data_IF_756757284802
#
_entry.id   IF_756757284802
#
_cell.length_a   1.000
_cell.length_b   1.000
_cell.length_c   1.000
_cell.angle_alpha   90.00
_cell.angle_beta   90.00
_cell.angle_gamma   90.00
#
_symmetry.space_group_name_H-M   'P 1'
#
loop_
_entity.id
_entity.type
_entity.pdbx_description
1 polymer ?
#
# COMPACT_ATOMS: atom_id res chain seq x y z
N UNK A 1 13.75 -14.83 -13.83
CA UNK A 1 13.40 -13.45 -12.74
C UNK A 1 12.61 -14.10 -11.64
N UNK A 2 12.98 -14.25 -10.10
CA UNK A 2 12.23 -14.66 -8.79
C UNK A 2 11.10 -13.75 -8.91
N UNK A 3 10.32 -14.52 -8.65
CA UNK A 3 8.91 -14.39 -8.32
C UNK A 3 8.82 -13.62 -6.75
N UNK A 4 8.19 -12.68 -6.11
CA UNK A 4 8.04 -12.29 -4.78
C UNK A 4 7.41 -13.24 -3.96
N UNK A 5 7.04 -14.16 -4.34
CA UNK A 5 6.54 -15.57 -3.23
C UNK A 5 7.83 -16.57 -2.71
N UNK A 6 8.78 -16.99 -3.98
CA UNK A 6 9.99 -16.96 -3.95
C UNK A 6 11.18 -16.45 -3.00
N UNK A 7 10.70 -15.21 -2.66
CA UNK A 7 11.38 -14.08 -1.49
C UNK A 7 11.08 -14.81 -0.22
N UNK A 8 9.39 -14.71 -0.36
CA UNK A 8 8.96 -15.29 1.26
C UNK A 8 9.25 -16.47 1.47
N UNK A 9 9.35 -17.56 0.07
CA UNK A 9 9.44 -18.59 0.90
C UNK A 9 10.88 -18.93 1.83
N UNK A 10 12.22 -18.27 0.60
CA UNK A 10 13.13 -18.10 1.52
C UNK A 10 13.14 -17.51 2.86
N UNK A 11 12.20 -16.48 3.04
CA UNK A 11 12.40 -15.86 4.28
C UNK A 11 11.93 -16.77 4.95
N UNK A 12 11.02 -17.38 4.53
CA UNK A 12 10.29 -18.65 5.30
C UNK A 12 11.35 -19.97 6.00
N UNK A 13 12.09 -20.53 5.03
CA UNK A 13 12.50 -21.30 5.24
C UNK A 13 14.20 -21.15 5.67
N UNK A 14 14.41 -19.78 6.40
CA UNK A 14 15.43 -19.09 7.04
C UNK A 14 15.39 -19.67 8.60
N UNK A 15 16.88 -20.26 8.65
CA UNK A 15 17.03 -21.19 9.87
C UNK A 15 17.63 -20.57 10.94
N UNK A 16 17.62 -18.88 11.64
CA UNK A 16 18.21 -18.21 12.33
C UNK A 16 16.80 -17.38 12.76
N UNK A 17 16.12 -17.05 14.15
CA UNK A 17 15.51 -16.17 14.58
C UNK A 17 16.08 -15.14 15.17
N UNK A 18 15.43 -14.34 15.43
CA UNK A 18 15.97 -12.94 16.22
C UNK A 18 14.55 -12.41 17.03
N UNK A 19 15.57 -12.09 17.96
CA UNK A 19 14.84 -11.28 19.01
C UNK A 19 15.87 -10.30 20.01
N UNK A 20 15.29 -8.88 20.31
CA UNK A 20 15.58 -8.15 20.59
C UNK A 20 15.16 -6.95 22.20
N UNK A 21 15.68 -6.92 23.23
CA UNK A 21 15.46 -6.54 24.11
C UNK A 21 16.27 -4.80 24.13
N UNK A 22 15.81 -4.19 24.46
CA UNK A 22 16.57 -2.81 25.17
C UNK A 22 16.71 -2.49 26.07
N UNK A 23 18.00 -2.36 26.78
CA UNK A 23 18.45 -2.42 28.14
C UNK A 23 19.75 -1.33 28.38
N UNK A 24 19.68 -0.51 29.49
CA UNK A 24 20.52 0.37 29.48
C UNK A 24 20.97 1.42 28.46
N UNK A 25 20.01 1.75 27.15
CA UNK A 25 20.46 2.01 26.56
C UNK A 25 20.97 1.46 24.76
N UNK A 26 21.06 0.70 25.49
CA UNK A 26 21.52 -1.47 24.08
C UNK A 26 20.14 -1.96 23.64
N UNK A 27 20.87 -2.51 23.23
CA UNK A 27 19.96 -3.37 22.00
C UNK A 27 20.61 -4.97 22.29
N UNK A 28 20.32 -5.59 23.11
CA UNK A 28 20.55 -7.20 23.56
C UNK A 28 19.80 -7.60 22.08
N UNK A 29 20.57 -8.31 21.10
CA UNK A 29 19.95 -9.00 19.95
C UNK A 29 20.43 -10.51 20.40
N UNK A 30 19.16 -11.20 20.49
CA UNK A 30 19.63 -12.43 20.75
C UNK A 30 19.47 -13.00 19.39
N UNK A 31 19.95 -14.01 18.48
CA UNK A 31 20.53 -14.94 17.29
C UNK A 31 20.06 -16.48 17.89
N UNK A 32 19.02 -16.69 17.29
CA UNK A 32 18.44 -18.70 17.93
C UNK A 32 18.83 -19.15 16.35
N UNK A 33 19.58 -20.71 16.69
CA UNK A 33 19.43 -21.61 15.69
C UNK A 33 18.97 -22.74 15.32
N UNK A 34 18.15 -22.95 14.67
CA UNK A 34 17.07 -23.62 14.45
C UNK A 34 18.07 -25.22 13.37
N UNK A 35 19.37 -25.12 13.12
CA UNK A 35 20.00 -25.76 12.57
C UNK A 35 20.17 -27.09 13.35
N UNK A 36 20.11 -28.02 12.64
CA UNK A 36 20.38 -30.10 13.88
C UNK A 36 21.44 -29.73 13.89
N UNK A 37 22.44 -29.93 12.15
CA UNK A 37 24.28 -30.28 12.49
C UNK A 37 24.82 -29.42 12.03
N UNK A 38 24.63 -28.25 11.83
CA UNK A 38 25.57 -27.13 11.14
C UNK A 38 25.83 -26.00 12.02
N UNK A 39 26.62 -25.42 12.12
CA UNK A 39 27.19 -24.16 13.42
C UNK A 39 27.37 -22.77 11.92
N UNK A 40 27.01 -21.74 12.75
CA UNK A 40 27.22 -20.64 12.01
C UNK A 40 28.62 -20.14 12.15
N UNK A 41 29.63 -20.88 11.54
CA UNK A 41 31.28 -20.76 11.21
C UNK A 41 31.44 -20.13 10.07
N UNK A 42 30.59 -19.89 8.97
CA UNK A 42 30.82 -19.05 8.12
C UNK A 42 30.08 -17.90 7.72
N UNK A 43 29.36 -17.49 8.87
CA UNK A 43 28.19 -16.02 8.70
C UNK A 43 28.87 -15.18 9.35
N UNK A 44 28.11 -13.67 8.98
CA UNK A 44 28.07 -12.54 9.13
C UNK A 44 27.33 -11.99 9.75
N UNK A 45 26.81 -11.36 10.92
CA UNK A 45 25.54 -10.54 11.01
C UNK A 45 25.81 -9.49 11.12
N UNK A 46 24.82 -8.44 9.91
CA UNK A 46 25.16 -6.87 9.50
C UNK A 46 24.14 -6.66 10.28
N UNK A 47 23.47 -4.96 11.03
CA UNK A 47 22.78 -4.48 11.34
C UNK A 47 22.86 -3.24 10.60
N UNK A 48 21.63 -2.40 10.49
CA UNK A 48 21.40 -0.88 10.21
C UNK A 48 20.01 -0.93 10.80
N UNK A 49 20.22 0.54 11.89
CA UNK A 49 18.76 1.22 12.12
C UNK A 49 18.65 2.18 11.04
N UNK A 50 17.41 2.00 11.43
CA UNK A 50 16.46 3.17 10.39
C UNK A 50 15.56 3.96 10.82
N UNK A 51 15.27 5.31 10.64
CA UNK A 51 14.94 6.28 11.10
C UNK A 51 13.47 6.86 9.82
N UNK A 52 12.06 6.42 10.49
CA UNK A 52 11.05 6.98 9.09
C UNK A 52 11.57 5.72 8.13
N UNK A 53 12.28 4.49 8.05
CA UNK A 53 12.52 3.78 6.95
C UNK A 53 13.74 4.07 6.36
N UNK A 54 14.47 5.13 6.59
CA UNK A 54 15.73 5.58 6.19
C UNK A 54 16.96 5.25 6.81
N UNK A 55 17.70 4.50 6.33
CA UNK A 55 19.08 3.96 6.86
C UNK A 55 20.17 5.36 7.46
N UNK A 56 20.21 5.30 9.00
CA UNK A 56 20.80 6.42 9.78
C UNK A 56 22.44 5.91 9.43
N UNK A 57 23.54 6.31 8.77
CA UNK A 57 24.36 5.95 8.13
C UNK A 57 25.75 5.81 9.48
N UNK A 58 25.39 6.01 10.71
CA UNK A 58 26.58 5.78 11.64
C UNK A 58 25.78 4.64 12.45
N UNK A 59 24.66 4.62 12.16
CA UNK A 59 23.85 2.93 12.98
C UNK A 59 23.83 2.11 12.21
N UNK A 60 25.22 1.46 11.92
CA UNK A 60 25.27 0.30 11.43
C UNK A 60 26.23 -0.84 11.81
N UNK A 61 26.38 -2.26 11.86
CA UNK A 61 27.83 -2.66 12.23
C UNK A 61 27.49 -3.78 11.97
N UNK A 62 28.90 -4.75 11.82
CA UNK A 62 28.99 -6.11 11.55
C UNK A 62 29.56 -6.80 12.83
N UNK A 63 29.35 -8.33 12.72
CA UNK A 63 29.74 -9.26 13.86
C UNK A 63 29.97 -10.57 13.30
N UNK A 64 30.86 -11.59 13.88
CA UNK A 64 31.29 -12.31 13.65
C UNK A 64 30.05 -12.99 14.60
N UNK A 65 28.78 -14.21 14.08
CA UNK A 65 28.36 -15.07 14.84
C UNK A 65 28.81 -16.47 14.79
N UNK A 66 29.07 -16.99 15.89
CA UNK A 66 28.71 -18.60 16.08
C UNK A 66 28.52 -19.55 16.59
N UNK A 67 26.83 -20.16 16.22
CA UNK A 67 26.11 -20.44 16.94
C UNK A 67 25.78 -21.93 16.60
N UNK A 68 25.98 -22.70 17.80
CA UNK A 68 25.75 -24.16 17.76
C UNK A 68 24.47 -24.65 17.31
N UNK A 69 24.65 -25.80 16.56
CA UNK A 69 22.67 -26.18 16.63
C UNK A 69 21.88 -26.43 17.93
N UNK A 70 20.73 -25.60 17.45
CA UNK A 70 19.95 -25.80 18.37
C UNK A 70 20.17 -24.86 19.95
N UNK A 71 21.21 -23.88 19.72
CA UNK A 71 21.04 -22.79 20.83
C UNK A 71 21.16 -21.64 20.31
N UNK A 72 21.58 -20.23 21.05
CA UNK A 72 21.48 -19.12 20.53
C UNK A 72 22.71 -18.38 21.08
N UNK A 73 22.95 -16.85 20.82
CA UNK A 73 24.02 -16.35 21.33
C UNK A 73 23.46 -14.70 21.21
N UNK A 74 23.21 -14.00 22.23
CA UNK A 74 23.45 -12.58 22.31
C UNK A 74 24.28 -12.04 22.31
N UNK A 75 24.17 -10.74 21.15
CA UNK A 75 25.16 -9.76 21.16
C UNK A 75 24.71 -8.24 21.12
N UNK A 76 25.51 -7.61 21.72
CA UNK A 76 25.01 -6.04 22.50
C UNK A 76 25.57 -5.17 21.19
N UNK A 77 24.50 -4.24 20.69
CA UNK A 77 24.68 -3.52 19.79
C UNK A 77 24.64 -2.17 20.41
N UNK A 78 25.25 -1.05 20.13
CA UNK A 78 25.08 -0.13 20.59
C UNK A 78 25.22 1.22 19.49
N UNK A 79 24.27 1.14 19.10
CA UNK A 79 24.21 2.38 17.80
C UNK A 79 24.26 3.42 18.49
N UNK A 80 25.20 4.58 18.23
CA UNK A 80 24.99 6.08 18.81
C UNK A 80 24.06 6.69 17.86
N UNK A 81 22.84 6.76 18.04
CA UNK A 81 21.42 7.20 18.26
C UNK A 81 21.03 8.06 19.18
N UNK A 82 19.94 9.11 19.17
CA UNK A 82 19.34 10.05 19.80
C UNK A 82 17.51 9.55 19.32
N UNK A 83 16.94 8.80 19.85
CA UNK A 83 15.55 8.79 19.43
C UNK A 83 15.18 10.30 19.32
N UNK A 84 13.98 10.75 18.24
CA UNK A 84 13.26 11.48 18.31
C UNK A 84 12.03 11.30 18.69
N UNK A 85 11.04 11.87 19.64
CA UNK A 85 9.39 11.74 19.43
C UNK A 85 8.63 11.74 18.01
N UNK A 86 8.03 10.64 17.71
CA UNK A 86 6.75 10.77 16.51
C UNK A 86 7.46 10.00 15.70
N UNK A 87 8.89 9.38 15.44
CA UNK A 87 10.01 9.13 14.63
C UNK A 87 9.77 7.61 14.87
N UNK A 88 9.59 6.75 13.73
CA UNK A 88 9.87 5.10 13.83
C UNK A 88 11.37 4.86 13.73
N UNK A 89 11.04 3.83 14.58
CA UNK A 89 13.06 3.19 14.03
C UNK A 89 12.57 1.40 13.94
N UNK A 90 13.52 1.54 13.24
CA UNK A 90 13.40 -0.58 12.84
C UNK A 90 15.20 -0.76 12.71
N UNK A 91 15.33 -2.09 13.47
CA UNK A 91 16.38 -2.52 13.15
C UNK A 91 16.80 -3.47 11.98
N UNK A 92 16.69 -3.58 11.33
CA UNK A 92 17.71 -4.41 10.02
C UNK A 92 18.49 -5.30 10.11
N UNK A 93 18.60 -6.28 10.13
CA UNK A 93 19.27 -7.36 10.22
C UNK A 93 19.76 -8.58 8.78
N UNK A 94 20.64 -8.63 8.37
CA UNK A 94 21.20 -9.52 7.03
C UNK A 94 22.06 -10.56 7.59
N UNK A 95 22.13 -11.81 7.89
CA UNK A 95 23.28 -12.68 8.02
C UNK A 95 23.62 -13.09 6.12
N UNK A 96 24.95 -13.10 6.47
CA UNK A 96 25.57 -12.94 5.43
C UNK A 96 27.30 -13.67 5.49
N UNK A 97 27.32 -15.11 4.33
CA UNK A 97 28.35 -15.59 4.26
C UNK A 97 29.65 -14.61 4.06
N UNK A 98 30.59 -14.89 5.10
CA UNK A 98 31.73 -14.35 5.23
C UNK A 98 32.57 -14.59 4.25
N UNK A 99 32.66 -15.80 3.66
CA UNK A 99 33.31 -16.53 2.56
C UNK A 99 32.80 -17.04 1.33
N UNK A 100 33.80 -17.11 0.54
CA UNK A 100 32.82 -18.37 -0.78
C UNK A 100 32.35 -19.63 -0.12
N UNK A 101 31.56 -20.01 -0.76
CA UNK A 101 31.29 -21.63 -0.55
C UNK A 101 30.86 -22.54 -2.07
N UNK A 102 30.80 -23.16 -2.47
CA UNK A 102 30.71 -24.06 -3.33
C UNK A 102 29.62 -23.38 -4.21
N UNK A 103 27.93 -22.89 -3.57
CA UNK A 103 26.80 -22.41 -4.28
C UNK A 103 26.50 -21.05 -4.05
N UNK A 104 27.50 -20.34 -3.39
CA UNK A 104 27.53 -18.52 -3.21
C UNK A 104 28.67 -18.17 -2.64
N UNK A 105 28.70 -17.24 -3.16
CA UNK A 105 29.69 -16.21 -2.78
C UNK A 105 29.69 -15.54 -1.67
N UNK A 106 30.63 -14.89 -0.81
CA UNK A 106 31.00 -14.04 0.54
C UNK A 106 29.87 -12.74 0.23
N UNK A 107 29.19 -12.87 1.08
CA UNK A 107 28.16 -11.65 0.95
C UNK A 107 26.47 -12.17 0.33
N UNK A 108 26.94 -13.02 0.39
CA UNK A 108 24.95 -13.85 0.07
C UNK A 108 24.42 -14.14 0.83
N UNK A 109 23.41 -13.14 0.76
CA UNK A 109 22.21 -12.94 2.51
C UNK A 109 21.78 -14.47 2.54
N UNK A 110 21.79 -14.95 3.50
CA UNK A 110 21.58 -16.12 4.02
C UNK A 110 19.86 -16.01 4.54
N UNK A 111 19.89 -15.10 6.47
CA UNK A 111 18.85 -14.85 6.83
C UNK A 111 18.57 -13.48 7.13
N UNK A 112 17.06 -12.91 6.98
CA UNK A 112 17.07 -11.70 7.88
C UNK A 112 16.10 -11.58 8.70
N UNK A 113 15.99 -10.46 8.96
CA UNK A 113 15.28 -9.53 9.69
C UNK A 113 14.49 -8.10 10.07
N UNK A 114 13.59 -7.94 10.08
CA UNK A 114 13.34 -6.79 10.89
C UNK A 114 12.62 -6.23 12.14
N UNK A 115 13.33 -5.79 12.81
CA UNK A 115 13.09 -5.55 14.20
C UNK A 115 12.44 -4.22 15.02
N UNK A 116 11.09 -3.47 15.06
CA UNK A 116 11.02 -3.05 15.62
C UNK A 116 11.56 -2.59 16.66
N UNK A 117 12.36 -0.95 16.39
CA UNK A 117 12.76 -0.56 17.88
C UNK A 117 11.68 0.12 18.46
N UNK A 118 11.63 0.45 19.76
CA UNK A 118 10.82 1.01 20.74
C UNK A 118 10.00 2.07 19.98
N UNK A 119 8.76 2.01 19.60
CA UNK A 119 8.03 3.24 19.15
C UNK A 119 7.62 4.26 20.13
N UNK A 120 8.51 4.85 19.77
CA UNK A 120 7.72 6.52 20.55
C UNK A 120 6.75 7.23 20.00
N UNK A 121 6.17 6.61 18.63
CA UNK A 121 4.95 7.33 18.18
C UNK A 121 4.15 6.84 19.41
N UNK A 122 3.33 8.27 19.42
CA UNK A 122 2.03 8.01 20.02
C UNK A 122 1.28 7.86 18.73
N UNK A 123 -0.28 7.32 18.69
CA UNK A 123 -1.74 7.58 17.87
C UNK A 123 -0.88 8.12 17.00
N UNK A 124 -0.73 7.86 15.82
CA UNK A 124 -0.26 9.76 14.14
C UNK A 124 -1.85 9.49 13.84
N UNK A 125 -2.37 10.56 14.39
CA UNK A 125 -3.40 10.79 13.77
C UNK A 125 -3.28 11.67 13.06
N UNK A 126 -2.79 11.44 11.32
CA UNK A 126 -2.67 11.99 10.24
C UNK A 126 -3.96 13.45 10.42
N UNK A 127 -3.66 14.66 10.63
CA UNK A 127 -4.47 15.70 10.46
C UNK A 127 -3.85 16.49 9.78
N UNK A 128 -4.82 17.14 9.00
CA UNK A 128 -4.41 18.20 8.34
C UNK A 128 -3.63 19.20 8.73
N UNK A 129 -3.48 19.38 10.22
CA UNK A 129 -3.01 20.28 10.98
C UNK A 129 -1.46 19.71 11.39
N UNK A 130 -0.82 19.54 10.50
CA UNK A 130 0.82 19.04 10.84
C UNK A 130 1.38 20.97 10.53
N UNK A 131 2.08 21.14 11.80
CA UNK A 131 1.86 22.88 12.21
C UNK A 131 3.27 23.14 11.15
N UNK A 132 2.97 23.11 9.92
CA UNK A 132 4.06 24.64 8.86
C UNK A 132 3.11 25.66 9.32
N UNK A 133 3.36 26.45 10.19
CA UNK A 133 2.78 27.89 10.27
C UNK A 133 3.53 28.51 8.97
N UNK A 134 2.74 28.22 7.88
CA UNK A 134 2.74 29.59 6.61
C UNK A 134 2.05 31.09 6.75
N UNK A 135 2.73 32.05 7.79
CA UNK A 135 1.77 33.11 7.45
C UNK A 135 1.53 34.06 6.61
N UNK A 136 0.44 33.43 5.97
CA UNK A 136 -0.33 33.76 4.83
C UNK A 136 -1.77 33.99 4.87
N UNK A 137 -2.72 35.34 4.90
CA UNK A 137 -4.33 34.81 4.40
C UNK A 137 -4.28 34.54 2.86
N UNK A 138 -4.35 33.38 3.07
CA UNK A 138 -4.42 32.85 1.66
C UNK A 138 -6.26 32.07 1.73
N UNK A 139 -7.19 32.87 0.76
CA UNK A 139 -8.62 33.10 1.25
C UNK A 139 -8.97 31.71 0.55
N UNK A 140 -9.80 30.99 0.99
CA UNK A 140 -10.82 29.71 0.75
C UNK A 140 -12.08 30.69 -0.17
N UNK A 141 -12.44 29.87 -1.45
CA UNK A 141 -13.31 30.59 -2.13
C UNK A 141 -14.24 29.34 -2.55
N UNK A 142 -15.50 29.30 -2.90
CA UNK A 142 -16.41 28.53 -3.66
C UNK A 142 -16.96 29.20 -4.70
N UNK A 143 -16.87 28.69 -5.70
CA UNK A 143 -17.17 28.80 -7.00
C UNK A 143 -18.33 27.62 -7.37
N UNK A 144 -19.76 28.06 -8.01
CA UNK A 144 -20.66 27.20 -8.34
C UNK A 144 -21.03 27.79 -9.79
N UNK A 145 -20.86 26.99 -10.91
CA UNK A 145 -21.03 27.21 -12.41
C UNK A 145 -21.28 25.82 -13.18
N UNK A 146 -22.41 25.78 -14.00
CA UNK A 146 -22.51 24.98 -14.67
C UNK A 146 -22.36 23.39 -14.68
N UNK A 147 -23.02 23.28 -13.28
CA UNK A 147 -23.07 22.07 -12.95
C UNK A 147 -21.49 21.51 -12.10
N UNK A 148 -20.67 22.18 -12.11
CA UNK A 148 -19.44 22.11 -11.27
C UNK A 148 -19.45 23.24 -10.38
N UNK A 149 -18.80 22.35 -9.10
CA UNK A 149 -18.63 23.13 -7.77
C UNK A 149 -16.69 23.37 -7.46
N UNK A 150 -16.17 24.32 -7.71
CA UNK A 150 -14.82 24.78 -7.65
C UNK A 150 -14.29 25.18 -6.05
N UNK A 151 -13.24 24.43 -5.44
CA UNK A 151 -13.01 25.39 -4.38
C UNK A 151 -11.31 25.55 -4.74
N UNK A 152 -11.60 27.55 -4.18
CA UNK A 152 -10.17 27.85 -4.81
C UNK A 152 -9.11 28.03 -3.55
N UNK A 153 -8.14 26.96 -3.10
CA UNK A 153 -6.98 27.13 -2.28
C UNK A 153 -5.68 27.70 -2.73
N UNK A 154 -5.07 28.80 -2.13
CA UNK A 154 -3.92 29.04 -2.68
C UNK A 154 -3.52 28.73 -4.03
N UNK A 155 -2.75 28.42 -4.84
CA UNK A 155 -2.87 28.38 -6.08
C UNK A 155 -3.54 27.04 -6.86
N UNK A 156 -4.39 26.50 -5.86
CA UNK A 156 -4.83 25.03 -6.22
C UNK A 156 -6.34 25.17 -6.32
N UNK A 157 -7.30 24.61 -7.80
CA UNK A 157 -8.47 24.26 -7.95
C UNK A 157 -8.59 22.87 -8.12
N UNK A 158 -9.75 22.74 -7.04
CA UNK A 158 -10.45 21.59 -7.15
C UNK A 158 -12.00 21.47 -7.76
N UNK A 159 -12.04 21.01 -8.41
CA UNK A 159 -13.45 20.94 -8.80
C UNK A 159 -14.20 19.73 -8.57
N UNK A 160 -14.85 19.71 -8.80
CA UNK A 160 -16.27 18.63 -8.26
C UNK A 160 -17.67 18.68 -9.31
N UNK A 161 -17.91 17.81 -9.89
CA UNK A 161 -19.19 17.62 -10.79
C UNK A 161 -20.53 17.42 -9.97
N UNK A 162 -21.16 17.91 -9.69
CA UNK A 162 -22.23 18.44 -8.60
C UNK A 162 -23.34 17.26 -9.09
N UNK A 163 -23.45 16.58 -10.71
CA UNK A 163 -24.11 15.37 -10.96
C UNK A 163 -23.62 14.21 -10.08
N UNK A 164 -22.05 14.10 -10.46
CA UNK A 164 -21.64 12.70 -9.77
C UNK A 164 -21.38 12.69 -8.88
N UNK A 165 -20.95 14.15 -8.05
CA UNK A 165 -20.56 14.15 -6.62
C UNK A 165 -18.83 14.04 -6.76
N UNK A 166 -18.20 13.50 -7.98
CA UNK A 166 -16.42 13.28 -7.36
C UNK A 166 -15.98 14.56 -7.95
N UNK A 167 -14.53 14.31 -7.12
CA UNK A 167 -13.53 15.23 -8.03
C UNK A 167 -12.95 14.91 -8.67
N UNK A 168 -13.05 15.77 -9.44
CA UNK A 168 -12.54 15.02 -11.28
C UNK A 168 -11.73 15.93 -11.95
N UNK A 169 -11.46 16.88 -11.41
CA UNK A 169 -9.91 17.66 -11.40
C UNK A 169 -9.61 18.41 -10.21
N UNK A 170 -8.01 18.75 -10.85
CA UNK A 170 -7.18 18.96 -9.59
C UNK A 170 -6.02 19.58 -9.89
N UNK A 171 -6.14 21.07 -10.45
CA UNK A 171 -5.44 21.98 -11.24
C UNK A 171 -4.43 22.87 -10.12
N UNK A 172 -2.86 22.06 -10.09
CA UNK A 172 -2.23 23.15 -9.38
C UNK A 172 -1.28 24.13 -10.07
N UNK A 173 -1.62 24.98 -9.96
CA UNK A 173 -1.70 26.55 -10.97
C UNK A 173 -1.99 26.18 -12.38
N UNK A 174 -1.02 25.63 -13.76
CA UNK A 174 -1.83 25.12 -14.47
C UNK A 174 -2.47 23.60 -15.26
N UNK A 175 -1.13 22.99 -14.43
CA UNK A 175 -0.93 21.30 -14.23
C UNK A 175 -2.25 20.57 -13.72
N UNK A 176 -2.47 19.95 -14.58
CA UNK A 176 -3.58 18.53 -13.49
C UNK A 176 -2.83 17.62 -13.26
N UNK A 177 -3.37 17.59 -11.78
CA UNK A 177 -2.96 16.42 -10.90
C UNK A 177 -3.53 14.85 -10.86
N UNK A 178 -4.95 15.04 -11.46
CA UNK A 178 -5.60 13.92 -12.00
C UNK A 178 -5.90 13.56 -13.03
N UNK A 179 -5.46 12.59 -14.05
CA UNK A 179 -6.11 12.19 -14.87
C UNK A 179 -7.45 11.37 -15.06
N UNK A 180 -7.91 11.23 -13.40
CA UNK A 180 -9.19 10.17 -13.80
C UNK A 180 -9.65 10.51 -12.42
N UNK A 181 -11.25 10.79 -12.49
CA UNK A 181 -12.20 10.78 -10.78
C UNK A 181 -11.11 10.27 -9.65
N UNK A 182 -11.61 10.29 -8.10
CA UNK A 182 -11.06 10.33 -7.22
C UNK A 182 -12.52 9.61 -6.80
N UNK A 183 -12.69 8.30 -6.94
CA UNK A 183 -13.70 7.47 -6.77
C UNK A 183 -12.94 6.05 -5.83
N UNK A 184 -14.71 5.39 -5.64
CA UNK A 184 -14.60 3.84 -4.30
C UNK A 184 -13.83 2.96 -5.64
N UNK A 185 -12.89 1.98 -5.02
CA UNK A 185 -12.44 0.96 -5.69
C UNK A 185 -12.39 -0.10 -4.85
N UNK A 186 -13.82 -1.01 -5.68
CA UNK A 186 -14.17 -2.84 -4.85
C UNK A 186 -13.78 -3.75 -5.96
N UNK A 187 -12.99 -3.68 -7.04
CA UNK A 187 -12.69 -4.73 -7.93
C UNK A 187 -11.29 -4.52 -7.82
N UNK A 188 -10.70 -5.91 -7.95
CA UNK A 188 -9.45 -6.27 -8.72
C UNK A 188 -9.51 -7.45 -9.63
N UNK A 189 -8.93 -7.16 -11.00
CA UNK A 189 -8.56 -8.38 -11.99
C UNK A 189 -8.26 -9.90 -11.34
N UNK A 190 -8.86 -10.81 -11.55
CA UNK A 190 -8.43 -11.89 -10.88
C UNK A 190 -7.39 -12.13 -11.14
N UNK A 191 -7.16 -12.51 -9.87
CA UNK A 191 -5.47 -13.92 -9.61
C UNK A 191 -5.91 -15.49 -9.90
N UNK A 192 -4.45 -16.14 -10.26
CA UNK A 192 -4.61 -17.42 -10.49
C UNK A 192 -5.43 -17.92 -9.23
N UNK A 193 -5.22 -17.83 -8.17
CA UNK A 193 -6.27 -18.50 -7.09
C UNK A 193 -7.44 -18.17 -6.82
N UNK A 194 -7.76 -16.47 -7.25
CA UNK A 194 -8.81 -16.46 -7.44
C UNK A 194 -9.91 -16.91 -8.54
N UNK A 195 -9.45 -17.31 -9.59
CA UNK A 195 -10.10 -18.36 -10.67
C UNK A 195 -9.93 -19.57 -10.11
N UNK A 196 -8.87 -20.35 -9.45
CA UNK A 196 -8.69 -21.40 -9.34
C UNK A 196 -8.88 -22.68 -10.01
N UNK A 197 -9.48 -23.70 -10.37
CA UNK A 197 -10.13 -25.06 -11.17
C UNK A 197 -10.82 -24.45 -12.57
N UNK A 198 -11.12 -23.13 -12.21
CA UNK A 198 -12.09 -22.80 -13.35
C UNK A 198 -11.27 -22.60 -14.87
N UNK A 199 -12.13 -23.19 -15.74
CA UNK A 199 -11.44 -23.14 -17.08
C UNK A 199 -12.90 -21.66 -17.59
N UNK A 200 -12.50 -21.90 -19.01
CA UNK A 200 -13.05 -20.90 -20.00
C UNK A 200 -14.39 -20.83 -19.94
N UNK A 201 -14.93 -22.48 -20.52
CA UNK A 201 -16.20 -22.35 -20.84
C UNK A 201 -16.52 -23.58 -19.33
N UNK A 202 -16.10 -23.44 -18.40
CA UNK A 202 -16.57 -24.35 -17.01
C UNK A 202 -16.16 -23.72 -15.85
N UNK A 203 -16.41 -22.46 -15.67
CA UNK A 203 -16.08 -21.64 -14.29
C UNK A 203 -16.32 -22.84 -12.93
N UNK A 204 -15.63 -22.82 -12.03
CA UNK A 204 -15.88 -23.47 -10.69
C UNK A 204 -16.72 -22.36 -9.94
N UNK A 205 -17.92 -22.94 -9.70
CA UNK A 205 -18.98 -21.50 -9.04
C UNK A 205 -18.31 -21.31 -7.25
N UNK A 206 -18.04 -21.53 -7.64
CA UNK A 206 -17.24 -21.45 -5.44
C UNK A 206 -15.96 -20.63 -5.77
N UNK A 207 -14.77 -20.85 -7.01
CA UNK A 207 -13.93 -20.03 -7.04
C UNK A 207 -14.17 -18.67 -6.65
N UNK A 208 -13.22 -17.26 -6.20
CA UNK A 208 -13.36 -16.24 -5.54
C UNK A 208 -14.06 -15.28 -6.94
N UNK A 209 -13.46 -15.05 -8.07
CA UNK A 209 -13.96 -15.07 -9.48
C UNK A 209 -15.54 -15.34 -9.56
N UNK A 210 -15.74 -16.26 -9.69
CA UNK A 210 -17.09 -16.37 -10.14
C UNK A 210 -18.36 -16.30 -8.78
N UNK A 211 -17.81 -16.29 -7.64
CA UNK A 211 -18.25 -15.81 -6.42
C UNK A 211 -18.39 -14.16 -6.76
N UNK A 212 -17.43 -12.99 -7.25
CA UNK A 212 -17.37 -11.60 -7.12
C UNK A 212 -18.55 -11.30 -8.80
N UNK A 213 -17.99 -12.46 -9.72
CA UNK A 213 -19.25 -12.15 -10.82
C UNK A 213 -20.64 -11.92 -10.12
N UNK A 214 -20.92 -13.15 -9.62
CA UNK A 214 -22.82 -13.39 -9.25
C UNK A 214 -22.91 -12.05 -9.26
N UNK A 215 -22.35 -11.74 -8.01
CA UNK A 215 -22.54 -10.56 -7.22
C UNK A 215 -22.08 -8.94 -7.67
N UNK A 216 -22.13 -9.10 -9.11
CA UNK A 216 -21.48 -8.17 -10.07
C UNK A 216 -20.38 -7.07 -9.40
N UNK A 217 -19.71 -7.44 -8.69
CA UNK A 217 -18.64 -6.39 -7.93
C UNK A 217 -17.58 -6.02 -9.14
N UNK A 218 -17.60 -5.11 -9.70
CA UNK A 218 -16.84 -4.45 -10.73
C UNK A 218 -17.72 -3.76 -11.62
N UNK A 219 -19.03 -3.95 -11.74
CA UNK A 219 -20.69 -3.92 -12.36
C UNK A 219 -21.02 -3.28 -12.10
N UNK A 220 -20.96 -3.05 -10.80
CA UNK A 220 -21.96 -1.99 -10.26
C UNK A 220 -22.37 -0.86 -10.80
N UNK A 221 -23.74 0.09 -10.79
CA UNK A 221 -24.11 1.51 -11.56
C UNK A 221 -24.06 2.15 -9.86
N UNK A 222 -23.29 2.79 -9.99
CA UNK A 222 -23.03 4.35 -9.17
C UNK A 222 -24.04 5.02 -9.20
N UNK A 223 -25.01 6.16 -8.40
CA UNK A 223 -25.36 6.98 -8.35
C UNK A 223 -25.31 7.73 -7.04
N UNK A 224 -24.92 9.18 -7.51
CA UNK A 224 -24.92 10.36 -6.26
C UNK A 224 -26.28 10.54 -5.85
N UNK A 225 -26.61 10.41 -4.61
CA UNK A 225 -27.80 10.85 -3.65
C UNK A 225 -27.81 12.10 -3.53
N UNK A 226 -26.43 12.56 -2.82
CA UNK A 226 -26.83 14.00 -2.68
C UNK A 226 -25.31 14.28 -1.96
N UNK A 227 -25.10 15.18 -2.51
CA UNK A 227 -23.36 16.61 -2.12
C UNK A 227 -24.44 17.97 -1.58
N UNK A 228 -23.59 17.64 -0.44
CA UNK A 228 -23.23 19.05 0.62
C UNK A 228 -21.88 19.91 0.64
N UNK A 229 -22.41 20.99 0.58
CA UNK A 229 -21.07 21.75 1.11
C UNK A 229 -21.07 22.96 2.23
N UNK A 230 -20.38 22.62 2.95
CA UNK A 230 -20.12 23.39 4.28
C UNK A 230 -18.64 24.23 3.85
N UNK A 231 -18.75 25.49 4.61
CA UNK A 231 -17.66 26.23 4.40
C UNK A 231 -17.39 27.01 5.87
N UNK A 232 -16.37 26.85 6.10
CA UNK A 232 -16.12 26.88 7.59
C UNK A 232 -14.98 28.30 7.23
N UNK A 233 -14.02 28.66 8.39
CA UNK A 233 -13.22 29.57 8.46
C UNK A 233 -11.43 28.82 7.75
N UNK A 234 -11.23 28.06 7.95
CA UNK A 234 -10.09 27.40 7.69
C UNK A 234 -9.85 26.31 6.84
N UNK A 235 -11.87 25.95 6.39
CA UNK A 235 -11.82 24.97 5.53
C UNK A 235 -13.30 24.70 4.79
N UNK A 236 -12.92 24.28 3.72
CA UNK A 236 -13.89 23.47 2.77
C UNK A 236 -14.66 22.15 3.18
N UNK A 237 -15.84 21.50 3.23
CA UNK A 237 -16.07 20.68 3.46
C UNK A 237 -17.18 19.99 2.60
N UNK A 238 -17.29 19.01 1.41
CA UNK A 238 -17.71 18.47 1.07
C UNK A 238 -18.39 17.32 0.75
N UNK A 239 -19.63 16.47 1.43
CA UNK A 239 -20.19 15.89 1.30
C UNK A 239 -20.97 15.17 0.04
N UNK A 240 -20.44 13.77 0.08
CA UNK A 240 -21.13 13.07 -1.05
C UNK A 240 -21.18 12.11 -0.89
N UNK A 241 -23.09 11.67 -1.38
CA UNK A 241 -23.40 9.96 -0.72
C UNK A 241 -23.50 9.48 -2.05
N UNK A 242 -23.17 8.04 -2.17
CA UNK A 242 -23.15 7.65 -3.08
C UNK A 242 -23.91 5.99 -2.89
N UNK A 243 -24.83 5.49 -3.95
CA UNK A 243 -25.46 4.41 -3.79
C UNK A 243 -25.05 3.13 -5.24
N UNK A 244 -24.84 1.93 -4.60
CA UNK A 244 -24.01 1.33 -5.85
C UNK A 244 -25.43 0.18 -5.68
N UNK A 245 -25.64 -0.13 -7.38
CA UNK A 245 -26.33 -1.02 -7.45
C UNK A 245 -25.84 -2.17 -8.77
N UNK A 246 -26.93 -3.41 -8.12
CA UNK A 246 -26.72 -4.85 -8.97
C UNK A 246 -28.11 -4.81 -9.39
N UNK A 247 -27.82 -4.92 -10.69
CA UNK A 247 -29.71 -4.56 -11.16
C UNK A 247 -30.22 -3.38 -10.82
N UNK A 248 -31.59 -3.91 -9.98
CA UNK A 248 -32.64 -3.26 -9.15
C UNK A 248 -32.14 -3.41 -7.33
N UNK A 249 -30.95 -4.47 -6.87
CA UNK A 249 -30.29 -3.77 -5.50
C UNK A 249 -29.32 -3.31 -5.36
N UNK A 250 -29.46 -2.48 -4.25
CA UNK A 250 -28.80 -2.07 -3.50
C UNK A 250 -27.87 -2.73 -2.95
N UNK A 251 -26.48 -2.55 -3.12
CA UNK A 251 -25.58 -3.43 -2.59
C UNK A 251 -24.19 -2.93 -1.46
N UNK A 252 -24.08 -1.46 -2.11
CA UNK A 252 -23.68 -0.75 -1.18
C UNK A 252 -23.52 0.38 -1.75
N UNK A 253 -23.41 1.58 0.05
CA UNK A 253 -23.64 2.61 0.26
C UNK A 253 -22.25 3.30 0.38
N UNK A 254 -21.85 4.34 -0.04
CA UNK A 254 -20.59 5.04 0.73
C UNK A 254 -20.56 6.70 0.93
N UNK A 255 -20.27 7.15 1.99
CA UNK A 255 -20.52 8.37 2.11
C UNK A 255 -19.01 9.05 1.95
N UNK A 256 -18.50 9.94 1.35
CA UNK A 256 -17.17 10.63 0.89
C UNK A 256 -17.42 12.44 1.77
N UNK A 257 -16.52 12.70 2.68
CA UNK A 257 -16.40 13.83 3.09
C UNK A 257 -14.62 14.38 2.83
N UNK A 258 -14.90 15.33 1.39
CA UNK A 258 -13.67 16.04 1.47
C UNK A 258 -13.73 16.98 1.92
N UNK A 259 -12.52 17.54 2.89
CA UNK A 259 -12.15 18.26 3.28
C UNK A 259 -10.88 19.09 3.23
N UNK A 260 -11.07 20.59 2.43
CA UNK A 260 -9.89 20.93 1.83
C UNK A 260 -9.99 22.41 2.83
N UNK A 261 -8.31 22.37 3.08
CA UNK A 261 -7.75 23.37 3.91
C UNK A 261 -7.16 25.01 3.46
N UNK A 262 -6.85 25.87 4.43
CA UNK A 262 -6.17 27.06 3.18
C UNK A 262 -4.82 27.08 2.78
N UNK A 263 -4.28 25.51 3.27
CA UNK A 263 -3.17 25.58 2.60
C UNK A 263 -3.26 24.34 1.51
N UNK A 264 -4.32 24.35 0.84
CA UNK A 264 -4.12 23.38 0.13
C UNK A 264 -4.56 21.93 -0.14
N UNK A 265 -4.48 21.39 1.15
CA UNK A 265 -4.34 20.15 1.76
C UNK A 265 -5.95 19.01 1.27
N UNK A 266 -5.81 17.82 1.17
CA UNK A 266 -7.34 17.68 0.36
C UNK A 266 -7.43 16.53 1.53
N UNK A 267 -7.89 16.10 2.91
CA UNK A 267 -8.42 14.76 3.46
C UNK A 267 -9.67 14.47 3.02
N UNK A 268 -9.75 12.95 2.85
CA UNK A 268 -10.77 12.25 2.71
C UNK A 268 -11.21 11.39 3.52
N UNK A 269 -12.35 11.63 3.85
CA UNK A 269 -13.04 10.66 4.83
C UNK A 269 -13.92 9.92 4.13
N UNK A 270 -14.12 8.36 4.32
CA UNK A 270 -14.96 7.31 3.44
C UNK A 270 -15.59 6.63 4.63
N UNK A 271 -16.58 6.53 4.32
CA UNK A 271 -17.57 5.40 5.25
C UNK A 271 -18.33 4.56 3.91
N UNK A 272 -17.80 3.40 4.53
CA UNK A 272 -18.67 2.21 3.05
C UNK A 272 -19.64 1.58 3.92
N UNK A 273 -21.15 0.90 3.42
CA UNK A 273 -21.42 0.01 4.20
C UNK A 273 -21.91 -1.32 2.82
N UNK A 274 -21.75 -2.57 3.33
CA UNK A 274 -22.20 -3.47 2.59
C UNK A 274 -23.39 -4.28 2.75
N UNK A 275 -23.81 -4.96 1.55
CA UNK A 275 -24.83 -5.31 1.45
C UNK A 275 -24.30 -6.56 2.61
N UNK A 276 -25.45 -7.98 3.40
CA UNK A 276 -24.65 -8.41 4.38
C UNK A 276 -24.72 -9.92 3.38
N UNK A 277 -25.30 -9.80 1.86
CA UNK A 277 -25.80 -10.60 1.17
C UNK A 277 -23.96 -11.48 0.41
N UNK A 278 -23.29 -9.97 0.28
CA UNK A 278 -22.54 -9.93 -0.55
C UNK A 278 -20.91 -11.16 -0.19
N UNK A 279 -20.50 -11.81 -1.56
CA UNK A 279 -19.30 -12.57 -0.73
C UNK A 279 -17.86 -11.63 -0.06
N UNK A 280 -17.04 -12.16 0.96
CA UNK A 280 -15.72 -11.68 0.80
C UNK A 280 -15.09 -10.97 0.07
N UNK A 281 -15.07 -9.41 -0.02
CA UNK A 281 -14.63 -8.21 -0.88
C UNK A 281 -13.07 -8.70 -1.62
N UNK A 282 -12.74 -8.71 -2.59
CA UNK A 282 -11.15 -8.70 -2.84
C UNK A 282 -10.44 -7.14 -2.45
N UNK A 283 -11.72 -6.10 -2.68
CA UNK A 283 -10.58 -4.81 -2.14
C UNK A 283 -11.92 -3.97 -1.25
N UNK A 284 -11.36 -2.79 -0.07
CA UNK A 284 -11.99 -1.47 0.15
C UNK A 284 -11.13 -0.85 0.01
N UNK A 285 -11.55 0.39 -0.98
CA UNK A 285 -9.84 1.65 -1.34
C UNK A 285 -10.96 2.77 -2.37
N UNK A 286 -9.85 3.09 -2.64
CA UNK A 286 -10.06 4.21 -3.51
C UNK A 286 -9.39 4.22 -4.49
N UNK A 287 -9.44 4.62 -6.14
CA UNK A 287 -8.54 4.83 -7.05
C UNK A 287 -9.14 6.22 -7.82
N UNK A 288 -8.03 6.43 -8.50
CA UNK A 288 -7.47 7.98 -9.62
C UNK A 288 -6.45 7.41 -10.09
N UNK A 289 -6.56 8.40 -11.31
CA UNK A 289 -5.29 8.24 -12.20
C UNK A 289 -4.55 9.54 -12.09
N UNK A 290 -3.12 9.65 -12.44
CA UNK A 290 -2.18 10.99 -12.67
C UNK A 290 -1.75 10.83 -13.91
N UNK A 291 -1.52 12.30 -14.19
CA UNK A 291 -0.87 12.07 -15.76
C UNK A 291 0.52 11.81 -15.82
N UNK A 292 1.18 11.44 -17.33
CA UNK A 292 2.60 11.36 -17.54
C UNK A 292 2.98 12.49 -17.59
N UNK A 293 3.87 12.68 -17.18
CA UNK A 293 4.50 14.29 -17.63
C UNK A 293 6.08 13.59 -18.09
N UNK A 294 7.15 12.53 -17.63
CA UNK A 294 8.18 12.34 -18.07
C UNK A 294 8.09 11.01 -17.73
N UNK A 295 8.84 10.31 -18.77
CA UNK A 295 9.22 8.87 -18.18
C UNK A 295 10.80 8.51 -17.90
N UNK A 296 10.98 7.68 -17.33
CA UNK A 296 10.26 6.51 -16.21
C UNK A 296 9.35 7.64 -15.30
N UNK A 297 8.15 7.71 -14.74
CA UNK A 297 7.89 7.60 -13.80
C UNK A 297 8.41 6.95 -13.15
N UNK A 298 8.86 7.85 -11.53
CA UNK A 298 9.72 7.21 -10.69
C UNK A 298 8.46 7.31 -8.99
N UNK A 299 7.74 6.14 -8.43
CA UNK A 299 6.91 5.80 -7.79
C UNK A 299 7.93 6.00 -6.42
N UNK A 300 7.48 7.02 -5.04
CA UNK A 300 8.27 6.49 -3.88
C UNK A 300 6.94 6.29 -2.67
N UNK A 301 7.27 5.72 -2.14
CA UNK A 301 6.33 5.17 -0.80
C UNK A 301 7.34 4.80 0.47
N UNK A 302 6.54 4.95 1.29
CA UNK A 302 7.22 4.78 3.00
C UNK A 302 6.07 3.65 2.99
N UNK A 303 6.83 2.41 3.37
CA UNK A 303 5.54 0.92 3.67
C UNK A 303 6.57 -0.38 3.43
N UNK A 304 6.19 -1.07 3.35
CA UNK A 304 6.43 -2.75 3.17
C UNK A 304 6.88 -2.62 1.62
N UNK A 305 8.12 -3.39 1.64
CA UNK A 305 9.03 -3.42 0.35
C UNK A 305 10.42 -4.43 0.10
N UNK A 306 11.04 -3.83 -0.93
CA UNK A 306 10.59 -2.97 -1.88
C UNK A 306 9.84 -3.61 -3.23
N UNK A 307 9.75 -5.48 -2.94
CA UNK A 307 8.60 -6.01 -3.68
C UNK A 307 7.20 -6.10 -3.66
N UNK A 308 6.74 -6.84 -4.43
CA UNK A 308 4.87 -6.96 -4.53
C UNK A 308 5.41 -7.66 -2.99
N UNK A 309 3.73 -7.76 -1.86
CA UNK A 309 3.72 -7.71 -0.91
C UNK A 309 1.79 -7.83 -0.51
N UNK A 310 1.24 -8.59 0.19
CA UNK A 310 -0.02 -8.74 -0.13
C UNK A 310 -0.27 -9.60 1.77
N UNK A 311 -1.31 -9.21 2.36
CA UNK A 311 -1.83 -8.76 3.41
C UNK A 311 -1.54 -10.60 4.38
N UNK A 312 -1.32 -11.56 3.27
CA UNK A 312 -0.71 -13.30 3.61
C UNK A 312 0.63 -13.21 3.21
N UNK A 313 1.03 -12.69 2.42
CA UNK A 313 2.76 -12.82 1.92
C UNK A 313 3.40 -11.72 1.97
N UNK A 314 3.60 -11.30 3.15
CA UNK A 314 4.43 -9.89 4.05
C UNK A 314 5.75 -10.43 4.55
N UNK A 315 5.98 -11.13 4.85
CA UNK A 315 7.36 -11.84 6.05
C UNK A 315 8.10 -11.21 5.55
N UNK A 316 8.66 -11.34 4.32
CA UNK A 316 10.01 -11.60 3.77
C UNK A 316 10.10 -9.72 3.36
N UNK A 317 9.23 -8.85 3.40
CA UNK A 317 8.68 -7.58 3.02
C UNK A 317 9.75 -6.58 4.74
N UNK A 318 10.62 -5.86 3.82
CA UNK A 318 10.37 -4.91 5.06
C UNK A 318 10.08 -3.38 4.65
N UNK A 319 9.86 -2.53 6.52
CA UNK A 319 9.39 -1.39 6.00
C UNK A 319 10.14 -0.51 5.69
N UNK A 320 10.04 0.62 4.54
CA UNK A 320 11.47 1.14 4.54
C UNK A 320 11.05 2.80 3.41
N UNK A 321 11.58 3.28 3.29
CA UNK A 321 11.31 4.42 1.81
C UNK A 321 11.98 3.91 1.05
N UNK A 322 11.53 3.70 0.11
CA UNK A 322 11.54 2.93 -1.75
C UNK A 322 11.27 4.17 -2.37
N UNK A 323 12.29 3.75 -3.66
CA UNK A 323 11.72 5.08 -4.53
C UNK A 323 12.15 3.44 -6.05
N UNK A 324 11.75 3.75 -6.71
CA UNK A 324 11.02 2.43 -8.24
C UNK A 324 10.61 3.22 -9.17
N UNK A 325 11.09 2.81 -10.37
CA UNK A 325 10.14 3.07 -11.60
C UNK A 325 8.90 2.78 -11.65
N UNK A 326 8.22 2.89 -12.48
CA UNK A 326 6.89 2.26 -12.87
C UNK A 326 6.79 0.68 -13.26
N UNK A 327 7.92 0.50 -14.09
CA UNK A 327 7.70 -0.58 -14.59
C UNK A 327 9.04 -1.87 -13.51
N UNK A 328 9.02 -1.13 -12.55
CA UNK A 328 9.59 -2.34 -11.91
C UNK A 328 8.14 -2.19 -10.45
N UNK A 329 7.21 -1.67 -10.67
CA UNK A 329 6.15 -1.77 -9.88
C UNK A 329 5.48 -2.89 -9.67
N UNK A 330 5.53 -3.81 -11.04
CA UNK A 330 4.84 -4.91 -11.43
C UNK A 330 5.37 -6.22 -11.63
N UNK A 331 5.12 -7.48 -11.16
CA UNK A 331 5.09 -8.69 -11.06
C UNK A 331 5.11 -8.90 -12.81
N UNK A 332 5.86 -9.24 -13.56
CA UNK A 332 5.56 -10.35 -15.02
C UNK A 332 4.85 -11.45 -15.05
N UNK A 333 3.49 -11.68 -14.32
CA UNK A 333 3.14 -12.96 -14.37
C UNK A 333 2.63 -12.85 -15.72
N UNK A 334 2.38 -14.68 -16.28
CA UNK A 334 1.99 -14.95 -17.56
C UNK A 334 0.99 -14.25 -17.88
N UNK A 335 -0.09 -14.51 -16.78
CA UNK A 335 -1.45 -14.13 -17.43
C UNK A 335 -1.70 -12.86 -16.25
N UNK A 336 -1.83 -11.82 -17.49
CA UNK A 336 -2.40 -10.66 -16.52
C UNK A 336 -3.42 -10.39 -15.51
N UNK A 337 -3.35 -10.07 -14.66
CA UNK A 337 -4.15 -9.71 -13.71
C UNK A 337 -3.78 -8.59 -12.90
N UNK A 338 -4.11 -8.43 -11.49
CA UNK A 338 -3.81 -7.30 -10.90
C UNK A 338 -2.86 -7.85 -9.63
N UNK A 339 -1.78 -6.67 -9.52
CA UNK A 339 -0.75 -7.33 -9.19
C UNK A 339 0.02 -6.06 -8.52
N UNK A 340 1.40 -5.99 -7.63
CA UNK A 340 2.10 -5.06 -7.15
C UNK A 340 1.77 -4.06 -5.95
N UNK A 341 0.54 -4.72 -5.37
CA UNK A 341 0.52 -4.92 -4.39
C UNK A 341 1.77 -3.94 -3.12
N UNK A 342 1.75 -2.95 -2.60
CA UNK A 342 2.57 -2.63 -1.11
C UNK A 342 1.54 -2.53 -0.11
N UNK A 343 1.67 -3.25 0.97
CA UNK A 343 1.55 -2.99 2.53
C UNK A 343 2.16 -2.18 3.62
N UNK A 344 1.06 -1.97 4.34
CA UNK A 344 1.56 -0.95 5.49
C UNK A 344 1.96 0.20 5.33
N UNK A 345 1.27 0.50 4.12
CA UNK A 345 1.83 2.36 3.77
C UNK A 345 1.59 3.11 4.63
N UNK A 346 2.56 4.35 4.49
CA UNK A 346 1.93 5.52 5.00
C UNK A 346 2.06 6.38 4.39
N UNK A 347 2.90 6.91 3.42
CA UNK A 347 3.05 7.61 2.48
C UNK A 347 3.42 7.03 0.81
N UNK A 348 2.72 7.66 0.03
CA UNK A 348 2.58 7.59 -1.71
C UNK A 348 3.30 8.94 -2.64
N UNK A 349 4.03 8.99 -3.13
CA UNK A 349 5.05 9.87 -4.02
C UNK A 349 4.47 9.48 -5.35
N UNK A 350 3.60 9.79 -6.59
CA UNK A 350 3.38 9.81 -7.77
C UNK A 350 3.37 10.86 -8.93
N UNK A 351 3.62 11.14 -9.64
CA UNK A 351 3.46 12.33 -10.95
C UNK A 351 3.41 14.03 -10.23
N UNK A 352 3.74 13.91 -9.01
CA UNK A 352 3.01 15.16 -8.14
C UNK A 352 2.04 15.05 -7.10
N UNK A 353 1.60 13.66 -7.23
CA UNK A 353 0.29 13.57 -6.05
C UNK A 353 1.18 13.03 -4.92
N UNK A 354 0.75 13.68 -3.67
CA UNK A 354 1.40 12.96 -2.42
C UNK A 354 0.09 12.30 -1.84
N UNK A 355 0.19 10.98 -1.19
CA UNK A 355 -1.15 10.70 -0.04
C UNK A 355 0.03 9.80 1.15
N UNK A 356 -1.10 10.53 2.31
CA UNK A 356 -0.52 10.52 3.81
C UNK A 356 -1.87 9.61 3.97
N UNK A 357 -1.32 8.31 5.20
CA UNK A 357 -2.17 7.57 5.87
C UNK A 357 -1.64 6.27 6.01
N UNK A 358 -2.90 5.11 6.28
CA UNK A 358 -2.81 3.90 6.63
C UNK A 358 -3.22 3.58 5.47
N UNK A 359 -3.06 2.62 4.82
CA UNK A 359 -3.10 2.08 3.60
C UNK A 359 -2.30 1.08 3.04
N UNK A 360 -2.61 0.27 1.49
CA UNK A 360 -2.01 -0.11 1.04
C UNK A 360 -1.92 0.09 -0.58
N UNK A 361 -1.41 -0.20 -1.22
CA UNK A 361 -1.06 0.29 -2.95
C UNK A 361 -0.82 -0.13 -3.84
N UNK A 362 -1.27 0.30 -5.14
CA UNK A 362 -0.92 -0.37 -6.23
C UNK A 362 -0.67 0.73 -7.27
N UNK A 363 -0.01 0.71 -8.21
CA UNK A 363 0.50 1.78 -9.14
C UNK A 363 0.31 1.00 -10.26
N UNK A 364 -0.02 1.20 -11.54
CA UNK A 364 -0.24 0.52 -12.60
C UNK A 364 -0.51 1.44 -14.26
N UNK A 365 0.45 1.16 -15.48
CA UNK A 365 0.20 1.99 -16.43
C UNK A 365 -1.25 1.20 -16.84
N UNK A 366 -1.88 0.05 -16.99
CA UNK A 366 -3.04 -0.60 -16.79
C UNK A 366 -4.35 -0.35 -16.24
N UNK A 367 -5.38 0.14 -16.50
CA UNK A 367 -6.50 -0.22 -15.83
C UNK A 367 -7.08 -1.77 -15.09
N UNK A 368 -7.62 -1.48 -14.23
CA UNK A 368 -8.08 -3.18 -13.95
C UNK A 368 -9.25 -3.66 -14.71
N UNK A 369 -9.94 -2.98 -15.08
CA UNK A 369 -10.81 -3.58 -16.60
C UNK A 369 -10.02 -3.99 -18.06
N UNK A 370 -8.61 -3.18 -18.22
CA UNK A 370 -7.88 -4.37 -18.96
C UNK A 370 -7.19 -5.19 -18.61
N UNK A 371 -7.03 -5.32 -17.68
CA UNK A 371 -6.66 -6.53 -16.86
C UNK A 371 -7.31 -7.82 -16.95
N UNK A 372 -8.70 -7.43 -16.61
CA UNK A 372 -9.41 -8.38 -16.38
C UNK A 372 -10.14 -8.72 -17.75
N UNK A 373 -10.18 -8.27 -18.86
CA UNK A 373 -10.15 -8.77 -20.06
C UNK A 373 -9.15 -9.22 -20.96
N UNK A 374 -8.06 -8.92 -20.47
CA UNK A 374 -6.80 -9.42 -21.16
C UNK A 374 -6.50 -10.72 -20.87
N UNK A 375 -6.30 -11.67 -21.93
CA UNK A 375 -5.31 -12.80 -21.82
C UNK A 375 -3.90 -13.00 -21.89
N UNK A 376 -3.26 -12.06 -22.65
CA UNK A 376 -1.86 -12.34 -22.47
C UNK A 376 -1.47 -11.05 -22.39
N UNK A 377 -0.15 -10.65 -21.89
CA UNK A 377 0.72 -9.65 -22.38
C UNK A 377 0.47 -8.56 -22.98
N UNK A 378 0.88 -9.14 -24.09
CA UNK A 378 0.93 -8.56 -25.68
C UNK A 378 -0.75 -8.00 -26.20
N UNK A 379 -2.12 -8.12 -24.86
CA UNK A 379 -3.23 -7.41 -25.21
C UNK A 379 -3.11 -6.29 -24.21
N UNK A 380 -2.59 -5.93 -23.64
CA UNK A 380 -1.98 -4.77 -23.07
C UNK A 380 -1.53 -3.72 -23.53
N UNK A 381 -2.26 -2.85 -23.85
CA UNK A 381 -1.64 -1.23 -24.25
C UNK A 381 -1.35 0.06 -22.84
N UNK A 382 0.02 0.09 -22.59
CA UNK A 382 -0.27 1.43 -21.64
C UNK A 382 -0.71 2.89 -22.17
N UNK A 383 -1.34 3.13 -21.05
CA UNK A 383 -2.65 4.59 -20.98
C UNK A 383 -1.72 6.04 -21.25
N UNK A 384 -1.54 7.07 -21.45
CA UNK A 384 -0.80 7.90 -21.18
C UNK A 384 -1.03 8.31 -19.42
N UNK A 385 -1.16 8.04 -18.19
CA UNK A 385 -1.81 7.95 -17.29
C UNK A 385 -1.15 6.76 -16.22
N UNK A 386 -0.85 7.14 -14.93
CA UNK A 386 -0.45 6.09 -14.03
C UNK A 386 -1.80 5.90 -13.28
N UNK A 387 -2.36 4.82 -13.22
CA UNK A 387 -3.47 4.34 -12.15
C UNK A 387 -3.01 4.16 -10.42
N UNK A 388 -3.81 4.40 -9.70
CA UNK A 388 -3.65 4.72 -8.40
C UNK A 388 -4.30 4.10 -7.52
N UNK A 389 -4.18 3.36 -6.96
CA UNK A 389 -4.76 2.27 -6.01
C UNK A 389 -4.55 2.67 -4.59
N UNK A 390 -5.57 2.75 -3.86
CA UNK A 390 -5.30 2.98 -2.53
C UNK A 390 -6.38 2.24 -1.98
N UNK A 391 -5.64 1.45 -1.03
CA UNK A 391 -6.67 0.80 -0.34
C UNK A 391 -6.73 0.60 0.84
N UNK A 392 -7.93 0.67 1.90
CA UNK A 392 -8.16 0.44 3.38
C UNK A 392 -7.77 -0.84 3.56
N UNK A 393 -8.57 -1.97 2.89
CA UNK A 393 -8.46 -3.27 3.10
C UNK A 393 -7.81 -4.40 1.62
N UNK A 394 -7.78 -5.10 1.81
CA UNK A 394 -7.48 -6.27 0.60
C UNK A 394 -7.30 -7.24 1.42
N UNK A 395 -8.14 -8.72 0.73
CA UNK A 395 -7.51 -9.17 0.63
C UNK A 395 -6.70 -10.38 0.26
N UNK A 396 -6.06 -11.59 0.93
CA UNK A 396 -5.31 -11.89 0.76
C UNK A 396 -5.63 -12.83 -1.01
N UNK A 397 -4.22 -13.21 -1.08
CA UNK A 397 -4.73 -13.94 -2.71
C UNK A 397 -3.59 -15.20 -2.57
N UNK A 398 -3.02 -15.84 -1.14
CA UNK A 398 -2.38 -17.53 -1.51
C UNK A 398 -4.06 -18.21 -0.55
N UNK A 399 -3.49 -19.38 -0.19
CA UNK A 399 -4.23 -20.03 0.51
C UNK A 399 -3.42 -21.72 0.84
N UNK A 400 -3.73 -22.80 1.02
CA UNK A 400 -3.19 -23.77 1.87
C UNK A 400 -2.85 -25.01 0.34
N UNK A 401 -3.79 -23.95 -0.99
CA UNK A 401 -3.71 -24.76 -2.07
C UNK A 401 -3.85 -23.88 -3.29
N UNK A 402 -3.61 -23.93 -4.58
CA UNK A 402 -3.91 -22.94 -6.36
C UNK A 402 -5.07 -23.29 -6.44
N UNK A 403 -6.06 -24.60 -6.14
CA UNK A 403 -7.10 -24.51 -6.88
C UNK A 403 -8.46 -24.30 -6.21
N UNK A 404 -8.36 -24.26 -4.76
CA UNK A 404 -9.53 -23.84 -4.50
C UNK A 404 -9.40 -22.74 -3.56
N UNK A 405 -10.65 -22.09 -3.32
CA UNK A 405 -10.86 -21.26 -2.59
C UNK A 405 -9.79 -20.74 -1.16
N UNK A 406 -9.27 -21.41 -1.28
CA UNK A 406 -8.69 -21.68 0.35
C UNK A 406 -7.97 -20.52 1.04
N UNK A 407 -8.60 -19.25 0.80
CA UNK A 407 -7.57 -17.83 1.74
C UNK A 407 -8.05 -18.15 2.98
N UNK A 408 -7.23 -17.99 3.61
CA UNK A 408 -7.46 -18.46 5.58
C UNK A 408 -8.48 -17.29 5.59
N UNK A 409 -9.27 -17.14 6.55
CA UNK A 409 -10.10 -16.93 6.68
C UNK A 409 -9.59 -15.23 7.64
N UNK A 410 -8.64 -15.04 8.36
CA UNK A 410 -8.20 -13.79 8.57
C UNK A 410 -7.82 -12.72 7.56
N UNK A 411 -7.65 -13.32 6.30
CA UNK A 411 -7.24 -12.60 5.09
C UNK A 411 -8.56 -12.64 4.10
N UNK A 412 -9.85 -12.76 4.86
CA UNK A 412 -10.86 -12.96 4.08
C UNK A 412 -11.68 -10.79 4.46
N UNK A 413 -12.15 -10.49 3.74
CA UNK A 413 -12.67 -8.85 3.83
C UNK A 413 -14.04 -9.64 4.21
N UNK A 414 -14.59 -10.21 5.24
CA UNK A 414 -16.36 -10.43 5.36
C UNK A 414 -17.09 -9.20 6.10
N UNK A 415 -16.77 -8.09 6.58
CA UNK A 415 -17.13 -7.06 7.39
C UNK A 415 -18.09 -6.18 6.37
N UNK A 416 -19.08 -5.80 7.09
CA UNK A 416 -19.84 -4.67 6.33
C UNK A 416 -19.95 -3.71 6.48
N UNK A 417 -18.97 -2.76 7.61
CA UNK A 417 -18.55 -1.32 7.50
C UNK A 417 -17.29 -1.27 7.51
N UNK A 418 -17.00 0.12 6.86
CA UNK A 418 -15.57 0.29 6.40
C UNK A 418 -15.59 1.39 6.40
N UNK A 419 -13.78 2.52 7.50
CA UNK A 419 -14.19 3.50 7.79
C UNK A 419 -12.51 3.82 7.16
N UNK A 420 -12.21 5.13 6.73
CA UNK A 420 -11.05 5.23 6.54
C UNK A 420 -10.71 6.72 5.93
N UNK A 421 -9.09 6.74 6.07
CA UNK A 421 -8.91 8.75 5.86
C UNK A 421 -7.80 8.65 5.29
N UNK A 422 -7.85 9.15 3.98
CA UNK A 422 -6.18 9.68 3.16
C UNK A 422 -6.74 10.84 3.47
N UNK A 423 -4.91 11.24 3.27
CA UNK A 423 -4.67 12.93 3.11
C UNK A 423 -3.55 12.98 2.04
N UNK A 424 -4.70 14.12 0.67
CA UNK A 424 -3.62 14.45 -0.33
C UNK A 424 -2.98 15.54 -0.38
N UNK A 425 -1.87 15.89 -0.87
CA UNK A 425 -1.13 17.19 -1.14
C UNK A 425 -0.82 16.99 -2.72
N UNK A 426 -0.34 18.06 -3.24
CA UNK A 426 0.47 18.22 -4.52
C UNK A 426 1.54 18.55 -4.16
N UNK A 427 2.69 17.99 -4.61
CA UNK A 427 3.93 18.28 -4.52
C UNK A 427 4.32 19.79 -5.14
N UNK A 428 5.40 20.45 -3.99
CA UNK A 428 5.59 21.41 -5.19
C UNK A 428 6.41 21.15 -5.92
N UNK A 429 5.92 21.95 -7.27
CA UNK A 429 6.98 22.21 -8.07
C UNK A 429 8.11 23.17 -8.34
#
# INVERSE_FOLDING_TARGET
>A
TPHPHLLEAKYCQQHLSFSLVEKDNKFELTASSDYLFRRTDNELLRWQVLENGQPIAEAKGECEIDIAPQQAQTLSLSPDITFKAGADYHLNIDVVLANDCSWAKAGHVMDTAQLALVNKRGIVSFSLNDNETTSGTSELSIEAQDGMLQVHAQNNVFSFNSESGLLTSWLQGAEETLAAPLEDNFFRAPLDNDIGVSEVDNPDPNAWESRWRRAGIGKWTRTCTGVNVEQGAQDVRITSLFDYHHSEKLVAATKWVYTINVQAKLSVDVEVLLDDGLPPMPRIGMQTAVPVADKPTSITWQGLGPFENYPDRKAAARYGRYTLPIEEMQTCYIFPTDNGLRCGCTQLEVSGLKAKGQFYFNVSEYGQAQLDEAKHTCDLTPQDCVFVYIDHAHMGVGGDDSWSPSTHKAFLLEEKQYRYSVCFSATDS
#
